data_IF_365280663970
#
_entry.id   IF_365280663970
#
_cell.length_a   1.000
_cell.length_b   1.000
_cell.length_c   1.000
_cell.angle_alpha   90.00
_cell.angle_beta   90.00
_cell.angle_gamma   90.00
#
_symmetry.space_group_name_H-M   'P 1'
#
loop_
_entity.id
_entity.type
_entity.pdbx_description
1 polymer ?
#
# COMPACT_ATOMS: atom_id res chain seq x y z
N UNK A 1 -37.02 19.50 -9.80
CA UNK A 1 -35.36 19.75 -10.42
C UNK A 1 -34.81 19.64 -8.99
N UNK A 2 -35.01 18.77 -8.18
CA UNK A 2 -33.99 18.22 -6.80
C UNK A 2 -33.34 16.60 -7.29
N UNK A 3 -32.45 16.79 -8.05
CA UNK A 3 -31.90 15.64 -8.78
C UNK A 3 -29.94 16.12 -9.03
N UNK A 4 -29.83 17.61 -9.16
CA UNK A 4 -29.04 17.83 -10.26
C UNK A 4 -27.94 17.94 -8.91
N UNK A 5 -28.24 18.33 -8.01
CA UNK A 5 -27.05 18.72 -6.75
C UNK A 5 -26.56 17.47 -6.19
N UNK A 6 -27.50 16.37 -6.03
CA UNK A 6 -27.11 14.97 -5.33
C UNK A 6 -25.51 14.10 -5.92
N UNK A 7 -25.88 14.43 -7.63
CA UNK A 7 -24.93 13.47 -8.30
C UNK A 7 -23.48 14.16 -8.37
N UNK A 8 -23.70 15.60 -8.43
CA UNK A 8 -22.54 16.40 -8.27
C UNK A 8 -21.55 16.09 -6.81
N UNK A 9 -22.24 16.35 -5.78
CA UNK A 9 -21.87 15.81 -4.41
C UNK A 9 -21.03 14.32 -4.46
N UNK A 10 -22.01 13.29 -4.64
CA UNK A 10 -21.13 12.39 -5.09
C UNK A 10 -19.93 11.77 -5.63
N UNK A 11 -20.19 12.48 -7.13
CA UNK A 11 -18.91 12.61 -7.46
C UNK A 11 -17.58 13.03 -7.12
N UNK A 12 -17.62 14.14 -6.23
CA UNK A 12 -16.77 14.67 -5.90
C UNK A 12 -16.33 14.47 -4.82
N UNK A 13 -17.13 13.39 -3.55
CA UNK A 13 -16.84 12.95 -2.56
C UNK A 13 -16.01 11.63 -3.18
N UNK A 14 -16.02 10.67 -4.13
CA UNK A 14 -15.71 9.32 -4.89
C UNK A 14 -14.35 10.19 -5.53
N UNK A 15 -14.02 11.14 -6.16
CA UNK A 15 -12.81 11.82 -6.86
C UNK A 15 -12.15 12.49 -5.55
N UNK A 16 -12.34 12.98 -4.40
CA UNK A 16 -11.78 12.70 -2.98
C UNK A 16 -10.64 11.40 -2.73
N UNK A 17 -11.93 10.45 -2.62
CA UNK A 17 -10.92 9.25 -2.12
C UNK A 17 -10.41 8.13 -3.57
N UNK A 18 -10.45 8.30 -4.11
CA UNK A 18 -9.70 8.03 -5.02
C UNK A 18 -8.13 8.95 -5.42
N UNK A 19 -8.15 10.10 -5.48
CA UNK A 19 -7.17 11.01 -5.49
C UNK A 19 -6.26 10.41 -3.87
N UNK A 20 -6.99 10.23 -2.78
CA UNK A 20 -6.10 9.96 -1.27
C UNK A 20 -5.65 8.56 -1.24
N UNK A 21 -6.47 8.04 -2.33
CA UNK A 21 -5.62 6.67 -2.59
C UNK A 21 -4.31 6.17 -3.32
N UNK A 22 -4.54 7.17 -4.53
CA UNK A 22 -3.26 7.69 -5.45
C UNK A 22 -2.06 7.94 -4.52
N UNK A 23 -2.43 8.83 -3.65
CA UNK A 23 -1.27 9.82 -3.23
C UNK A 23 -0.88 8.38 -1.98
N UNK A 24 -1.53 7.75 -1.25
CA UNK A 24 -1.05 6.13 -0.96
C UNK A 24 -0.44 5.44 -1.53
N UNK A 25 -0.62 5.26 -2.76
CA UNK A 25 -0.41 4.01 -4.05
C UNK A 25 1.26 4.25 -3.64
N UNK A 26 1.25 6.12 -4.42
CA UNK A 26 2.68 6.41 -4.92
C UNK A 26 3.62 6.55 -3.50
N UNK A 27 3.56 6.84 -2.13
CA UNK A 27 3.82 6.64 -1.16
C UNK A 27 4.06 5.36 -0.94
N UNK A 28 3.24 4.47 -0.97
CA UNK A 28 3.65 3.01 -0.81
C UNK A 28 4.83 2.58 -1.83
N UNK A 29 4.96 3.17 -3.44
CA UNK A 29 5.62 2.91 -4.24
C UNK A 29 7.22 3.29 -3.39
N UNK A 30 7.13 4.55 -3.55
CA UNK A 30 8.25 4.92 -2.77
C UNK A 30 8.98 4.03 -1.78
N UNK A 31 8.87 4.11 -0.87
CA UNK A 31 8.79 2.89 0.21
C UNK A 31 9.27 1.62 0.10
N UNK A 32 8.46 0.95 -0.94
CA UNK A 32 8.78 -0.72 -1.44
C UNK A 32 10.21 -0.41 -2.26
N UNK A 33 10.85 1.02 -2.65
CA UNK A 33 11.56 1.30 -3.85
C UNK A 33 13.01 1.53 -2.85
N UNK A 34 12.67 2.01 -1.91
CA UNK A 34 13.75 2.57 -0.77
C UNK A 34 14.10 1.23 0.31
N UNK A 35 13.37 0.14 0.79
CA UNK A 35 13.63 -1.25 1.30
C UNK A 35 14.40 -2.21 -0.15
N UNK A 36 14.02 -2.12 -1.24
CA UNK A 36 14.78 -2.82 -2.09
C UNK A 36 16.66 -2.70 -2.37
N UNK A 37 16.76 -1.32 -1.98
CA UNK A 37 17.82 -0.81 -2.86
C UNK A 37 18.67 -1.05 -0.96
N UNK A 38 18.37 -2.30 -0.05
CA UNK A 38 19.03 -2.77 0.96
C UNK A 38 19.03 -4.30 0.62
N UNK A 39 18.40 -4.94 -0.42
CA UNK A 39 18.35 -6.28 -0.16
C UNK A 39 19.44 -6.59 -0.95
N UNK A 40 20.25 -7.68 -0.66
CA UNK A 40 21.26 -8.05 -1.63
C UNK A 40 20.63 -8.68 -2.67
N UNK A 41 21.76 -8.45 -4.00
CA UNK A 41 21.19 -8.78 -5.25
C UNK A 41 20.19 -9.43 -6.04
N UNK A 42 19.22 -9.17 -6.67
CA UNK A 42 17.90 -10.14 -6.79
C UNK A 42 18.20 -11.67 -7.13
N UNK A 43 19.34 -11.50 -8.02
CA UNK A 43 19.40 -13.06 -8.50
C UNK A 43 20.08 -13.98 -6.93
N UNK A 44 20.36 -13.16 -6.06
CA UNK A 44 20.52 -14.26 -4.86
C UNK A 44 19.45 -14.20 -3.90
N UNK A 45 18.83 -13.28 -3.81
CA UNK A 45 17.42 -13.62 -3.28
C UNK A 45 16.61 -15.17 -4.08
N UNK A 46 16.31 -15.03 -5.29
CA UNK A 46 16.11 -15.74 -6.63
C UNK A 46 16.42 -17.22 -6.22
N UNK A 47 17.71 -16.99 -6.28
CA UNK A 47 18.32 -18.01 -6.14
C UNK A 47 18.51 -18.90 -4.84
N UNK A 48 17.86 -18.45 -3.59
CA UNK A 48 18.00 -19.24 -2.70
C UNK A 48 19.47 -18.72 -1.83
N UNK A 49 20.17 -17.78 -1.66
CA UNK A 49 20.95 -17.61 -1.17
C UNK A 49 21.53 -18.75 -0.39
N UNK A 50 23.43 -19.43 -0.17
CA UNK A 50 23.37 -20.19 0.51
C UNK A 50 23.24 -19.79 2.08
N UNK A 51 24.03 -18.48 2.13
CA UNK A 51 24.95 -17.83 3.44
C UNK A 51 23.98 -17.21 4.41
N UNK A 52 23.25 -18.38 5.16
CA UNK A 52 23.03 -17.53 6.81
C UNK A 52 21.87 -18.57 7.42
N UNK A 53 22.13 -19.98 7.19
CA UNK A 53 21.96 -21.17 8.00
C UNK A 53 22.38 -21.20 9.66
N UNK A 54 23.07 -20.33 9.40
CA UNK A 54 23.57 -20.37 11.13
C UNK A 54 24.19 -19.16 11.10
N UNK A 55 23.56 -17.84 10.64
CA UNK A 55 23.69 -16.30 11.07
C UNK A 55 22.62 -16.49 12.11
N UNK A 56 22.86 -16.37 13.66
CA UNK A 56 22.37 -15.69 14.55
C UNK A 56 22.82 -14.36 14.28
N UNK A 57 22.90 -13.61 13.63
CA UNK A 57 23.48 -12.20 13.33
C UNK A 57 21.85 -11.68 13.19
N UNK A 58 20.92 -11.50 14.19
CA UNK A 58 20.40 -10.51 14.43
C UNK A 58 19.80 -9.45 14.00
N UNK A 59 18.86 -10.06 12.60
CA UNK A 59 18.65 -9.15 11.53
C UNK A 59 18.27 -7.82 12.97
N UNK A 60 19.05 -6.69 11.97
CA UNK A 60 19.34 -4.90 12.92
C UNK A 60 17.68 -4.64 12.62
N UNK A 61 17.13 -4.19 13.88
CA UNK A 61 15.64 -4.25 14.16
C UNK A 61 15.01 -2.93 13.10
N UNK A 62 15.95 -2.14 12.33
CA UNK A 62 16.03 -1.19 11.69
C UNK A 62 14.99 -1.59 9.88
N UNK A 63 15.47 -2.79 9.86
CA UNK A 63 14.90 -3.76 8.37
C UNK A 63 13.73 -4.42 8.72
N UNK A 64 13.76 -5.20 10.03
CA UNK A 64 12.48 -5.61 10.56
C UNK A 64 11.21 -4.68 10.65
N UNK A 65 11.35 -3.46 11.39
CA UNK A 65 10.51 -2.36 11.60
C UNK A 65 10.09 -1.94 9.99
N UNK A 66 10.77 -1.65 9.14
CA UNK A 66 10.78 -1.18 7.70
C UNK A 66 9.53 -2.10 6.94
N UNK A 67 9.56 -3.13 7.05
CA UNK A 67 9.19 -4.57 6.71
C UNK A 67 7.80 -4.69 7.10
N UNK A 68 7.93 -4.17 8.55
CA UNK A 68 6.06 -4.48 9.35
C UNK A 68 5.31 -2.93 8.92
N UNK A 69 5.93 -1.92 8.86
CA UNK A 69 5.50 -0.89 8.24
C UNK A 69 4.69 -0.52 7.04
N UNK A 70 5.76 -1.43 5.91
CA UNK A 70 5.49 -1.52 4.74
C UNK A 70 4.33 -2.59 4.59
N UNK A 71 4.26 -3.41 5.87
CA UNK A 71 2.57 -4.52 5.46
C UNK A 71 1.77 -3.68 6.14
N UNK A 72 1.67 -2.90 7.13
CA UNK A 72 1.26 -2.72 7.76
C UNK A 72 -0.15 -1.12 7.04
N UNK A 73 1.08 -0.57 6.37
CA UNK A 73 0.42 0.45 4.81
C UNK A 73 -0.32 -0.25 3.84
N UNK A 74 0.40 -1.12 3.58
CA UNK A 74 -0.36 -2.38 2.51
C UNK A 74 -2.17 -2.77 2.79
N UNK A 75 -1.72 -3.54 4.20
CA UNK A 75 -3.01 -3.95 4.82
C UNK A 75 -4.09 -2.56 4.62
N UNK A 76 -3.77 -1.35 5.23
CA UNK A 76 -4.49 -0.08 5.32
C UNK A 76 -4.78 0.67 4.20
N UNK A 77 -4.57 0.63 2.82
CA UNK A 77 -4.57 0.73 1.75
C UNK A 77 -5.72 -0.88 0.86
N UNK A 78 -5.67 -1.72 1.43
CA UNK A 78 -6.59 -2.99 0.89
C UNK A 78 -7.75 -2.32 1.43
N UNK A 79 -8.13 -2.17 3.03
CA UNK A 79 -9.07 -2.14 3.80
C UNK A 79 -9.59 -0.47 3.09
N UNK A 80 -9.04 0.67 2.81
CA UNK A 80 -9.19 1.96 2.07
C UNK A 80 -10.06 1.20 0.70
N UNK A 81 -9.65 0.68 -0.08
CA UNK A 81 -9.87 0.70 -1.15
C UNK A 81 -11.49 -0.24 -1.28
N UNK A 82 -11.37 -0.94 -0.26
CA UNK A 82 -12.71 -2.09 -0.12
C UNK A 82 -13.59 -1.11 0.01
N UNK A 83 -13.63 -0.26 1.22
CA UNK A 83 -14.71 1.03 1.58
C UNK A 83 -14.92 1.83 0.40
N UNK A 84 -14.05 2.06 -0.34
CA UNK A 84 -14.56 3.41 -1.69
C UNK A 84 -15.31 2.32 -2.36
N UNK A 85 -14.68 0.76 -2.58
CA UNK A 85 -15.45 0.22 -3.53
C UNK A 85 -17.31 0.08 -3.39
N UNK A 86 -17.26 -0.74 -2.03
CA UNK A 86 -18.53 -0.53 -1.20
C UNK A 86 -19.22 0.94 -1.38
N UNK A 87 -18.83 1.84 -0.69
CA UNK A 87 -19.34 3.68 -0.81
C UNK A 87 -19.73 3.47 -1.99
N UNK A 88 -18.93 3.66 -3.01
CA UNK A 88 -19.68 3.79 -4.65
C UNK A 88 -20.25 2.45 -5.36
N UNK A 89 -20.32 1.46 -4.77
CA UNK A 89 -21.45 0.59 -5.15
C UNK A 89 -22.89 0.96 -4.79
N UNK A 90 -23.31 1.18 -3.37
CA UNK A 90 -23.96 1.62 -2.50
C UNK A 90 -24.74 3.07 -2.98
N UNK A 91 -23.27 4.11 -3.57
CA UNK A 91 -24.38 5.45 -4.01
C UNK A 91 -24.71 5.23 -5.01
N UNK A 92 -23.93 4.50 -6.10
CA UNK A 92 -24.14 4.57 -7.26
C UNK A 92 -25.42 3.84 -7.90
N UNK A 93 -25.83 3.35 -6.69
CA UNK A 93 -27.62 2.65 -7.17
C UNK A 93 -28.57 3.76 -7.05
#
# INVERSE_FOLDING_TARGET
>A
MQGAGTHEIQNIIITVFEVFALVVSLLMIAVGLIQNKKSQTGLSALNGGNDELFSNSKERGLDKTMSIWMFSLGISLFVITIIICILTNTILK
#
